data_IF_848470044336
#
_entry.id   IF_848470044336
#
_cell.length_a   1.000
_cell.length_b   1.000
_cell.length_c   1.000
_cell.angle_alpha   90.00
_cell.angle_beta   90.00
_cell.angle_gamma   90.00
#
_symmetry.space_group_name_H-M   'P 1'
#
loop_
_entity.id
_entity.type
_entity.pdbx_description
1 polymer ?
#
# COMPACT_ATOMS: atom_id res chain seq x y z
N UNK A 1 -18.35 -43.85 2.68
CA UNK A 1 -18.53 -42.91 3.96
C UNK A 1 -19.19 -41.56 3.31
N UNK A 2 -20.77 -41.67 3.21
CA UNK A 2 -20.99 -40.42 2.70
C UNK A 2 -21.24 -39.31 4.40
N UNK A 3 -19.97 -38.25 4.26
CA UNK A 3 -20.52 -37.19 5.23
C UNK A 3 -22.00 -36.67 5.00
N UNK A 4 -22.49 -36.10 5.60
CA UNK A 4 -23.55 -35.12 5.76
C UNK A 4 -23.06 -34.16 5.10
N UNK A 5 -23.54 -33.38 4.02
CA UNK A 5 -23.84 -31.85 3.49
C UNK A 5 -23.06 -31.13 4.73
N UNK A 6 -21.76 -30.33 4.64
CA UNK A 6 -21.96 -29.32 5.63
C UNK A 6 -22.81 -28.13 5.41
N UNK A 7 -23.61 -27.78 4.00
CA UNK A 7 -24.68 -26.74 4.40
C UNK A 7 -25.93 -27.71 3.46
N UNK A 8 -26.91 -27.39 3.52
CA UNK A 8 -28.06 -28.11 2.53
C UNK A 8 -28.76 -27.20 1.68
N UNK A 9 -29.58 -27.37 0.83
CA UNK A 9 -30.33 -26.66 -0.24
C UNK A 9 -31.60 -25.77 0.74
N UNK A 10 -32.10 -27.39 1.70
CA UNK A 10 -33.59 -26.85 2.25
C UNK A 10 -33.56 -26.10 3.15
N UNK A 11 -32.83 -26.12 4.12
CA UNK A 11 -32.27 -25.90 5.40
C UNK A 11 -31.64 -24.43 6.12
N UNK A 12 -32.37 -23.31 5.90
CA UNK A 12 -31.85 -21.92 5.63
C UNK A 12 -31.34 -21.91 6.94
N UNK A 13 -32.21 -22.15 8.49
CA UNK A 13 -31.70 -21.98 9.48
C UNK A 13 -30.69 -22.64 9.96
N UNK A 14 -30.79 -23.73 9.90
CA UNK A 14 -29.61 -24.48 10.25
C UNK A 14 -28.06 -24.18 9.59
N UNK A 15 -28.21 -23.48 8.00
CA UNK A 15 -27.44 -23.21 7.11
C UNK A 15 -26.55 -22.09 8.14
N UNK A 16 -27.52 -21.21 8.29
CA UNK A 16 -27.73 -19.68 8.89
C UNK A 16 -26.24 -19.72 10.46
N UNK A 17 -27.08 -20.70 11.32
CA UNK A 17 -26.38 -21.33 12.79
C UNK A 17 -25.20 -21.96 12.30
N UNK A 18 -24.73 -22.53 11.12
CA UNK A 18 -23.35 -23.78 10.96
C UNK A 18 -22.65 -22.36 10.34
N UNK A 19 -23.02 -21.50 9.12
CA UNK A 19 -22.07 -19.99 9.28
C UNK A 19 -22.07 -19.36 10.36
N UNK A 20 -22.58 -19.28 11.30
CA UNK A 20 -22.80 -18.77 12.54
C UNK A 20 -21.81 -18.97 12.81
N UNK A 21 -21.60 -20.29 13.63
CA UNK A 21 -20.25 -21.17 14.35
C UNK A 21 -18.95 -21.17 13.86
N UNK A 22 -19.29 -21.28 11.89
CA UNK A 22 -17.92 -21.32 11.52
C UNK A 22 -17.75 -19.51 11.52
N UNK A 23 -18.23 -18.49 11.59
CA UNK A 23 -17.51 -17.16 12.13
C UNK A 23 -17.37 -16.86 13.22
N UNK A 24 -17.38 -17.71 14.32
CA UNK A 24 -17.49 -17.50 16.00
C UNK A 24 -16.10 -18.12 15.51
N UNK A 25 -15.66 -19.43 14.90
CA UNK A 25 -14.21 -20.21 14.76
C UNK A 25 -13.26 -18.93 14.30
N UNK A 26 -13.91 -18.34 13.14
CA UNK A 26 -12.94 -17.98 12.22
C UNK A 26 -12.63 -16.18 13.11
N UNK A 27 -13.05 -16.08 13.88
CA UNK A 27 -13.05 -14.99 14.83
C UNK A 27 -11.97 -15.01 15.94
N UNK A 28 -12.01 -16.49 16.61
CA UNK A 28 -11.16 -17.17 17.96
C UNK A 28 -10.11 -17.04 17.52
N UNK A 29 -10.30 -18.18 16.15
CA UNK A 29 -8.86 -19.25 16.16
C UNK A 29 -8.36 -18.69 14.42
N UNK A 30 -8.98 -17.80 13.86
CA UNK A 30 -8.58 -17.50 12.55
C UNK A 30 -8.13 -18.30 11.36
N UNK A 31 -8.15 -19.61 11.34
CA UNK A 31 -7.78 -20.62 10.38
C UNK A 31 -6.70 -20.39 9.96
N UNK A 32 -5.68 -20.54 10.73
CA UNK A 32 -4.47 -19.64 10.47
C UNK A 32 -3.33 -20.11 11.13
N UNK A 33 -2.01 -20.20 10.81
CA UNK A 33 -0.63 -21.17 11.44
C UNK A 33 -0.52 -20.35 12.32
N UNK A 34 -1.01 -19.31 13.24
CA UNK A 34 -0.99 -18.58 14.55
C UNK A 34 -1.99 -18.98 15.69
N UNK A 35 -3.31 -19.61 15.18
CA UNK A 35 -4.23 -19.90 15.86
C UNK A 35 -4.86 -18.90 16.11
N UNK A 36 -4.65 -17.49 15.72
CA UNK A 36 -5.47 -16.10 16.29
C UNK A 36 -6.28 -15.92 15.66
N UNK A 37 -7.41 -15.07 16.30
CA UNK A 37 -8.75 -14.88 15.20
C UNK A 37 -8.84 -13.68 14.22
N UNK A 38 -9.60 -13.66 13.73
CA UNK A 38 -9.33 -13.07 12.14
C UNK A 38 -9.83 -11.86 12.30
N UNK A 39 -9.83 -10.63 11.81
CA UNK A 39 -10.56 -9.43 11.97
C UNK A 39 -12.08 -9.45 11.55
N UNK A 40 -12.73 -8.84 12.09
CA UNK A 40 -14.61 -8.92 11.44
C UNK A 40 -14.86 -9.18 9.57
N UNK A 41 -13.65 -8.30 8.95
CA UNK A 41 -13.70 -7.96 7.41
C UNK A 41 -13.02 -9.37 6.48
N UNK A 42 -12.38 -9.54 7.42
CA UNK A 42 -11.67 -11.60 7.16
C UNK A 42 -12.42 -12.34 7.13
N UNK A 43 -13.38 -12.34 8.58
CA UNK A 43 -14.47 -13.33 8.44
C UNK A 43 -15.46 -12.73 7.39
N UNK A 44 -15.88 -11.63 7.24
CA UNK A 44 -16.92 -11.37 6.06
C UNK A 44 -16.35 -11.96 4.86
N UNK A 45 -15.11 -12.07 4.33
CA UNK A 45 -14.83 -12.41 2.94
C UNK A 45 -14.84 -13.50 3.06
N UNK A 46 -14.14 -14.38 3.71
CA UNK A 46 -14.26 -16.16 3.99
C UNK A 46 -15.65 -16.48 3.65
N UNK A 47 -16.76 -15.90 5.05
CA UNK A 47 -18.15 -16.23 4.26
C UNK A 47 -18.74 -15.80 3.43
N UNK A 48 -18.53 -15.05 2.57
CA UNK A 48 -18.72 -14.48 1.02
C UNK A 48 -18.23 -15.55 0.06
N UNK A 49 -16.98 -15.96 0.59
CA UNK A 49 -16.05 -17.07 -0.63
C UNK A 49 -16.73 -18.37 -0.65
N UNK A 50 -17.30 -18.99 0.76
CA UNK A 50 -18.29 -20.16 0.96
C UNK A 50 -19.63 -19.72 0.37
N UNK A 51 -20.55 -18.81 0.43
CA UNK A 51 -21.50 -18.79 -0.19
C UNK A 51 -21.50 -18.41 -1.81
N UNK A 52 -20.15 -18.09 -1.85
CA UNK A 52 -20.44 -17.54 -3.21
C UNK A 52 -19.98 -19.36 -4.35
N UNK A 53 -18.95 -20.16 -3.30
CA UNK A 53 -19.06 -21.34 -4.10
C UNK A 53 -20.11 -22.38 -3.94
N UNK A 54 -20.89 -22.21 -2.79
CA UNK A 54 -22.40 -22.94 -3.23
C UNK A 54 -23.00 -22.51 -4.31
N UNK A 55 -23.58 -20.78 -4.14
CA UNK A 55 -24.48 -20.07 -5.78
C UNK A 55 -24.02 -20.60 -6.74
N UNK A 56 -22.72 -20.63 -7.53
CA UNK A 56 -21.84 -20.56 -8.34
C UNK A 56 -21.56 -21.93 -8.78
N UNK A 57 -21.36 -23.04 -7.93
CA UNK A 57 -20.60 -24.44 -8.32
C UNK A 57 -22.05 -25.09 -7.40
N UNK A 58 -22.98 -25.17 -6.51
CA UNK A 58 -23.36 -25.99 -5.98
C UNK A 58 -24.65 -26.28 -6.23
N UNK A 59 -25.30 -24.69 -6.85
CA UNK A 59 -26.19 -24.54 -7.49
C UNK A 59 -27.59 -23.96 -6.73
N UNK A 60 -26.89 -23.49 -5.15
CA UNK A 60 -27.71 -22.90 -4.52
C UNK A 60 -27.13 -21.83 -3.40
N UNK A 61 -27.97 -20.54 -3.03
CA UNK A 61 -27.36 -20.26 -1.65
C UNK A 61 -28.14 -20.59 -0.33
N UNK A 62 -26.67 -20.60 0.29
CA UNK A 62 -27.32 -21.19 1.55
C UNK A 62 -28.40 -20.86 2.59
N UNK A 63 -28.09 -19.23 2.05
CA UNK A 63 -29.09 -18.49 2.76
C UNK A 63 -28.98 -17.57 3.73
N UNK A 64 -28.71 -16.29 4.38
CA UNK A 64 -28.81 -15.99 6.20
C UNK A 64 -29.66 -15.11 6.84
N UNK A 65 -29.83 -15.32 7.64
CA UNK A 65 -31.30 -14.71 8.59
C UNK A 65 -30.94 -13.78 9.21
N UNK A 66 -31.48 -13.04 10.20
CA UNK A 66 -31.38 -11.76 10.99
C UNK A 66 -30.53 -12.20 11.94
N UNK A 67 -30.65 -13.24 12.69
CA UNK A 67 -29.44 -13.58 13.55
C UNK A 67 -28.05 -13.80 13.14
N UNK A 68 -28.08 -14.42 11.95
CA UNK A 68 -26.79 -14.02 11.37
C UNK A 68 -26.11 -12.88 11.41
N UNK A 69 -27.28 -12.20 10.82
CA UNK A 69 -26.35 -10.43 10.79
C UNK A 69 -26.64 -9.75 12.47
N UNK A 70 -26.94 -9.97 13.35
CA UNK A 70 -26.98 -9.86 14.67
C UNK A 70 -25.54 -10.35 15.33
N UNK A 71 -24.92 -11.71 14.64
CA UNK A 71 -24.08 -12.06 15.45
C UNK A 71 -22.87 -11.68 14.56
N UNK A 72 -22.87 -10.58 13.00
CA UNK A 72 -21.65 -10.33 12.35
C UNK A 72 -21.86 -9.23 13.03
N UNK A 73 -22.55 -8.08 13.76
CA UNK A 73 -22.70 -6.90 14.28
C UNK A 73 -21.64 -7.05 16.08
N UNK A 74 -22.51 -8.65 16.90
CA UNK A 74 -21.78 -8.54 17.54
C UNK A 74 -19.96 -8.74 17.87
N UNK A 75 -19.17 -9.85 16.40
CA UNK A 75 -18.28 -10.14 16.21
C UNK A 75 -17.20 -9.02 15.67
N UNK A 76 -18.38 -7.92 14.98
CA UNK A 76 -17.94 -6.36 14.70
C UNK A 76 -17.17 -5.89 15.76
N UNK A 77 -18.40 -6.03 16.76
CA UNK A 77 -18.44 -4.50 17.85
C UNK A 77 -17.34 -5.34 19.24
N UNK A 78 -16.99 -6.82 18.94
CA UNK A 78 -16.21 -7.21 20.23
C UNK A 78 -14.88 -7.66 19.68
N UNK A 79 -14.77 -7.44 17.97
CA UNK A 79 -13.08 -7.53 17.23
C UNK A 79 -12.76 -5.65 17.95
N UNK A 80 -11.35 -5.59 18.23
CA UNK A 80 -10.72 -4.96 18.90
C UNK A 80 -10.84 -3.67 17.28
N UNK A 81 -10.54 -2.53 17.11
CA UNK A 81 -10.70 -2.14 16.73
C UNK A 81 -9.05 -1.94 15.77
N UNK A 82 -9.00 -2.14 14.60
CA UNK A 82 -8.19 -2.18 13.60
C UNK A 82 -7.11 -0.67 14.17
N UNK A 83 -6.04 -0.97 14.78
CA UNK A 83 -4.67 0.42 14.59
C UNK A 83 -4.35 0.46 13.31
N UNK A 84 -5.18 2.02 13.50
CA UNK A 84 -4.44 2.31 11.39
C UNK A 84 -2.53 2.72 12.00
N UNK A 85 -2.09 2.24 10.48
CA UNK A 85 -1.41 3.13 10.82
C UNK A 85 -0.74 4.47 10.78
N UNK A 86 0.55 5.44 11.19
CA UNK A 86 0.64 6.90 11.07
C UNK A 86 1.19 6.59 9.65
N UNK A 87 0.94 8.22 9.02
CA UNK A 87 1.31 8.59 7.63
C UNK A 87 3.24 9.15 8.48
N UNK A 88 3.88 8.69 7.20
CA UNK A 88 5.45 9.09 7.07
C UNK A 88 5.40 11.16 6.55
N UNK A 89 5.70 11.54 7.85
CA UNK A 89 5.80 12.71 7.22
C UNK A 89 6.91 13.34 6.56
N UNK A 90 6.91 14.81 5.94
CA UNK A 90 8.27 15.33 5.74
C UNK A 90 9.35 15.05 6.77
N UNK A 91 9.35 16.12 7.60
CA UNK A 91 10.08 16.02 8.78
C UNK A 91 10.81 14.21 9.03
N UNK A 92 9.95 13.38 9.56
CA UNK A 92 10.30 12.49 9.35
C UNK A 92 11.17 11.95 8.38
N UNK A 93 10.81 12.06 6.94
CA UNK A 93 11.51 11.95 5.81
C UNK A 93 12.64 12.75 5.78
N UNK A 94 13.14 13.53 6.82
CA UNK A 94 14.39 15.13 6.47
C UNK A 94 14.94 13.87 7.90
N UNK A 95 14.71 13.10 8.83
CA UNK A 95 15.63 12.37 9.72
C UNK A 95 15.68 11.12 9.39
N UNK A 96 14.97 10.34 7.97
CA UNK A 96 15.70 9.14 7.46
C UNK A 96 16.85 9.52 6.83
N UNK A 97 16.96 10.57 5.81
CA UNK A 97 18.51 10.83 5.09
C UNK A 97 19.33 10.82 5.86
N UNK A 98 19.23 11.81 6.96
CA UNK A 98 20.36 12.32 7.83
C UNK A 98 20.98 10.68 8.52
N UNK A 99 20.01 10.25 8.84
CA UNK A 99 20.57 8.61 8.54
C UNK A 99 21.10 7.28 7.53
N UNK A 100 20.75 7.99 6.99
CA UNK A 100 21.97 7.08 5.25
C UNK A 100 23.33 7.72 4.54
N UNK A 101 23.85 6.78 4.38
CA UNK A 101 25.16 7.47 3.61
C UNK A 101 24.89 7.08 2.01
N UNK A 102 24.61 8.08 1.77
CA UNK A 102 24.49 8.41 -0.02
C UNK A 102 25.38 8.12 -0.95
N UNK A 103 26.98 8.01 -0.35
CA UNK A 103 27.77 7.82 -1.08
C UNK A 103 27.64 6.17 -1.62
N UNK A 104 27.03 5.12 -0.96
CA UNK A 104 26.91 3.77 -1.25
C UNK A 104 25.67 3.55 -1.95
N UNK A 105 25.40 2.70 -3.07
CA UNK A 105 24.52 2.75 -4.10
C UNK A 105 23.36 1.89 -3.16
N UNK A 106 23.71 1.52 -2.32
CA UNK A 106 22.89 0.54 -1.61
C UNK A 106 21.28 1.58 -0.76
N UNK A 107 22.30 2.52 -0.14
CA UNK A 107 21.17 3.95 0.38
C UNK A 107 20.96 5.02 -0.67
N UNK A 108 21.49 4.95 -1.61
CA UNK A 108 20.54 5.60 -2.93
C UNK A 108 19.38 4.99 -3.13
N UNK A 109 19.24 3.69 -3.78
CA UNK A 109 18.26 3.20 -4.07
C UNK A 109 17.39 3.27 -2.85
N UNK A 110 17.42 2.69 -1.66
CA UNK A 110 16.65 2.70 -0.60
C UNK A 110 16.01 4.20 -0.50
N UNK A 111 16.82 5.59 -0.53
CA UNK A 111 16.31 7.14 -0.28
C UNK A 111 15.42 7.20 -1.31
N UNK A 112 15.97 6.76 -2.61
CA UNK A 112 15.23 6.88 -4.19
C UNK A 112 14.11 6.43 -4.21
N UNK A 113 14.30 4.53 -4.05
CA UNK A 113 13.17 4.15 -3.76
C UNK A 113 11.91 4.56 -2.25
N UNK A 114 11.89 4.93 -1.37
CA UNK A 114 11.23 5.17 -0.67
C UNK A 114 10.54 6.74 -1.23
N UNK A 115 11.20 7.67 -1.60
CA UNK A 115 10.43 9.03 -2.04
C UNK A 115 9.68 8.64 -3.56
N UNK A 116 10.40 7.74 -3.77
CA UNK A 116 9.52 7.49 -5.31
C UNK A 116 7.79 6.77 -4.81
N UNK A 117 8.12 5.85 -3.63
CA UNK A 117 7.33 5.61 -3.37
C UNK A 117 6.19 6.24 -2.20
N UNK A 118 6.87 7.26 -1.98
CA UNK A 118 6.11 8.46 -1.05
C UNK A 118 5.04 9.38 -2.31
N UNK A 119 6.00 9.81 -3.10
CA UNK A 119 5.41 10.93 -3.82
C UNK A 119 4.59 10.21 -4.90
N UNK A 120 4.73 9.00 -5.55
CA UNK A 120 3.03 8.20 -6.68
C UNK A 120 2.59 7.55 -6.11
N UNK A 121 2.88 7.42 -4.20
CA UNK A 121 1.48 7.15 -3.65
C UNK A 121 1.66 5.31 -3.81
N UNK A 122 3.05 4.75 -4.38
CA UNK A 122 3.48 3.60 -4.44
C UNK A 122 2.89 2.24 -3.33
N UNK A 123 1.99 1.50 -3.86
CA UNK A 123 1.76 0.22 -2.94
C UNK A 123 3.36 -0.30 -2.73
N UNK A 124 3.79 -0.76 -1.57
CA UNK A 124 4.90 -1.87 -1.34
C UNK A 124 5.25 -2.60 -2.36
N UNK A 125 4.41 -3.85 -3.23
CA UNK A 125 4.64 -4.37 -3.90
C UNK A 125 5.02 -4.21 -5.11
N UNK A 126 4.74 -2.68 -5.65
CA UNK A 126 5.13 -2.03 -6.87
C UNK A 126 6.56 -1.76 -7.02
N UNK A 127 6.98 -1.58 -6.21
CA UNK A 127 8.19 -1.53 -6.10
C UNK A 127 9.56 -2.11 -5.26
N UNK A 128 9.05 -2.79 -4.57
CA UNK A 128 9.80 -3.18 -3.23
C UNK A 128 10.05 -4.96 -3.17
N UNK A 129 10.78 -5.54 -2.94
CA UNK A 129 11.02 -7.28 -3.32
C UNK A 129 10.33 -7.22 -1.93
N UNK A 130 9.88 -8.73 -1.95
CA UNK A 130 8.48 -9.38 -0.67
C UNK A 130 9.79 -10.28 -0.16
N UNK A 131 10.66 -10.31 0.68
CA UNK A 131 11.69 -11.64 0.77
C UNK A 131 13.05 -11.24 -0.20
N UNK A 132 13.20 -12.48 -0.88
CA UNK A 132 13.92 -12.84 -2.36
C UNK A 132 12.75 -12.63 -3.33
N UNK A 133 11.78 -12.40 -3.23
CA UNK A 133 10.81 -12.44 -4.65
C UNK A 133 10.27 -10.87 -4.68
N UNK A 134 9.76 -10.64 -5.72
CA UNK A 134 9.06 -9.43 -5.96
C UNK A 134 7.89 -10.01 -7.00
N UNK A 135 6.80 -9.13 -7.87
CA UNK A 135 6.04 -9.53 -8.69
C UNK A 135 6.19 -8.99 -10.06
N UNK A 136 5.71 -9.90 -10.91
CA UNK A 136 5.91 -9.59 -12.20
C UNK A 136 5.73 -7.90 -12.69
N UNK A 137 4.68 -7.21 -12.33
CA UNK A 137 4.30 -5.96 -12.45
C UNK A 137 5.37 -4.55 -11.57
N UNK A 138 6.15 -5.46 -10.89
CA UNK A 138 7.48 -4.44 -10.52
C UNK A 138 8.02 -3.31 -11.35
N UNK A 139 7.92 -2.27 -10.56
CA UNK A 139 8.63 -0.89 -11.44
C UNK A 139 9.95 -1.39 -11.56
N UNK A 140 10.17 -1.30 -13.42
CA UNK A 140 11.56 -1.63 -13.74
C UNK A 140 12.21 -0.28 -13.53
N UNK A 141 13.32 -0.80 -14.05
CA UNK A 141 14.87 0.49 -14.07
C UNK A 141 14.45 1.44 -15.68
N UNK A 142 13.92 0.90 -16.63
CA UNK A 142 13.61 1.36 -17.80
C UNK A 142 11.81 2.01 -17.84
N UNK A 143 10.86 1.79 -17.10
CA UNK A 143 10.11 2.48 -16.47
C UNK A 143 10.18 4.11 -15.68
N UNK A 144 11.42 4.03 -15.45
CA UNK A 144 11.47 5.69 -14.44
C UNK A 144 12.39 6.23 -15.35
N UNK A 145 11.63 7.30 -15.91
CA UNK A 145 12.20 8.11 -16.84
C UNK A 145 12.47 9.76 -16.48
N UNK A 146 13.60 9.91 -16.78
CA UNK A 146 13.95 11.43 -16.45
C UNK A 146 13.46 12.37 -17.41
N UNK A 147 12.52 13.00 -17.22
CA UNK A 147 11.93 14.42 -18.52
C UNK A 147 12.72 15.54 -18.48
N UNK A 148 12.90 16.13 -19.36
CA UNK A 148 13.27 17.87 -20.28
C UNK A 148 11.64 18.26 -19.97
N UNK A 149 11.67 19.41 -20.16
CA UNK A 149 10.61 20.74 -20.50
C UNK A 149 9.64 20.32 -21.21
N UNK A 150 10.01 19.98 -22.45
CA UNK A 150 9.34 19.15 -23.90
C UNK A 150 9.23 18.09 -23.40
N UNK A 151 8.98 16.94 -22.62
CA UNK A 151 8.32 15.79 -21.88
C UNK A 151 9.64 14.49 -22.77
N UNK A 152 10.88 14.86 -23.01
CA UNK A 152 11.96 13.87 -23.99
C UNK A 152 12.60 13.65 -23.00
N UNK A 153 12.92 12.35 -23.06
CA UNK A 153 14.01 11.53 -21.95
C UNK A 153 15.33 12.64 -21.97
N UNK A 154 15.62 12.59 -20.55
CA UNK A 154 16.67 13.54 -20.71
C UNK A 154 18.00 13.29 -19.89
N UNK A 155 18.99 13.56 -19.56
CA UNK A 155 20.14 13.13 -18.58
C UNK A 155 19.50 13.95 -17.14
N UNK A 156 20.28 13.25 -15.87
CA UNK A 156 19.89 13.83 -14.68
C UNK A 156 20.09 15.23 -14.40
N UNK A 157 20.96 15.87 -15.04
CA UNK A 157 21.32 17.81 -15.01
C UNK A 157 19.91 17.92 -15.63
N UNK A 158 19.70 17.79 -16.65
CA UNK A 158 18.78 18.47 -16.92
C UNK A 158 17.42 18.24 -16.77
N UNK A 159 16.86 17.24 -15.95
CA UNK A 159 15.15 17.02 -16.16
C UNK A 159 14.92 17.79 -15.03
N UNK A 160 13.36 18.28 -15.58
CA UNK A 160 12.70 19.21 -14.72
C UNK A 160 11.69 18.00 -14.18
N UNK A 161 11.02 16.91 -14.65
CA UNK A 161 10.09 15.67 -14.31
C UNK A 161 10.61 14.52 -14.45
N UNK A 162 10.13 13.89 -13.68
CA UNK A 162 10.32 12.15 -13.92
C UNK A 162 8.85 11.55 -13.63
N UNK A 163 8.95 10.37 -14.77
CA UNK A 163 7.99 9.56 -15.20
C UNK A 163 8.05 8.41 -14.70
N UNK A 164 7.01 7.58 -14.13
CA UNK A 164 7.04 6.06 -14.00
C UNK A 164 6.25 5.38 -14.72
N UNK A 165 6.05 4.13 -15.43
CA UNK A 165 5.28 3.72 -16.06
C UNK A 165 4.71 2.11 -15.26
N UNK A 166 3.69 2.24 -14.73
CA UNK A 166 3.18 1.30 -14.23
C UNK A 166 2.04 -0.37 -14.55
N UNK A 167 2.84 -1.36 -15.08
CA UNK A 167 2.71 -2.19 -16.18
C UNK A 167 1.42 -2.99 -15.29
N UNK A 168 0.95 -2.98 -14.08
CA UNK A 168 0.06 -3.47 -13.36
C UNK A 168 -0.15 -3.42 -11.62
N UNK A 169 -1.09 -3.96 -10.86
CA UNK A 169 -1.20 -3.61 -9.75
C UNK A 169 -1.84 -5.07 -9.37
N UNK A 170 -2.03 -4.96 -7.71
CA UNK A 170 -2.86 -6.17 -7.57
C UNK A 170 -4.20 -5.56 -7.29
N UNK A 171 -4.49 -4.66 -7.96
CA UNK A 171 -6.22 -4.10 -8.05
C UNK A 171 -6.16 -3.74 -9.12
N UNK A 172 -5.26 -4.62 -10.40
CA UNK A 172 -5.57 -3.97 -11.95
C UNK A 172 -5.62 -5.18 -12.82
N UNK A 173 -7.16 -5.64 -12.39
CA UNK A 173 -7.06 -7.53 -13.26
C UNK A 173 -6.47 -7.04 -14.57
N UNK A 174 -6.91 -6.05 -15.44
CA UNK A 174 -6.92 -6.04 -16.64
C UNK A 174 -5.85 -5.13 -17.57
N UNK A 175 -4.50 -5.24 -16.09
CA UNK A 175 -3.14 -5.15 -16.84
C UNK A 175 -3.08 -3.19 -17.67
N UNK A 176 -3.71 -2.93 -17.61
CA UNK A 176 -3.58 -1.38 -17.57
C UNK A 176 -2.34 -0.58 -17.60
N UNK A 177 -1.68 -0.11 -18.60
CA UNK A 177 -0.74 0.75 -18.36
C UNK A 177 -1.09 1.99 -18.35
N UNK A 178 0.10 2.43 -16.70
CA UNK A 178 -0.52 3.78 -16.42
C UNK A 178 0.87 4.48 -16.27
N UNK A 179 1.09 5.57 -16.78
CA UNK A 179 2.19 6.48 -17.09
C UNK A 179 2.54 7.49 -15.75
N UNK A 180 2.37 8.03 -14.75
CA UNK A 180 2.52 9.27 -13.89
C UNK A 180 3.58 10.29 -13.34
N UNK A 181 3.60 11.40 -13.60
CA UNK A 181 4.34 12.17 -13.67
C UNK A 181 4.31 12.98 -12.64
N UNK A 182 5.79 13.43 -12.36
CA UNK A 182 5.80 14.62 -10.68
C UNK A 182 7.01 15.27 -11.58
N UNK A 183 6.92 16.45 -10.88
CA UNK A 183 8.30 17.87 -11.37
C UNK A 183 8.86 17.96 -10.33
N UNK A 184 9.59 18.63 -10.46
CA UNK A 184 10.47 19.28 -9.46
C UNK A 184 9.81 19.49 -8.10
N UNK A 185 10.40 19.75 -6.96
CA UNK A 185 9.00 19.88 -5.84
C UNK A 185 9.83 21.18 -5.63
N UNK A 186 10.83 21.22 -5.79
CA UNK A 186 11.55 22.69 -5.40
C UNK A 186 12.29 22.33 -3.86
N UNK A 187 12.46 21.59 -3.40
CA UNK A 187 12.52 21.06 -2.18
C UNK A 187 14.25 20.44 -2.20
N UNK A 188 15.26 20.76 -1.40
CA UNK A 188 16.90 20.75 -1.71
C UNK A 188 16.81 19.07 -1.49
N UNK A 189 16.29 17.86 -0.28
CA UNK A 189 16.38 16.92 -0.36
C UNK A 189 15.07 15.88 -0.68
N UNK A 190 13.71 16.60 -0.46
CA UNK A 190 12.45 15.81 -0.66
C UNK A 190 12.37 16.18 -2.36
N UNK A 191 12.67 15.67 -3.04
CA UNK A 191 12.28 15.84 -4.39
C UNK A 191 11.93 14.63 -5.49
N UNK A 192 10.73 14.55 -6.10
CA UNK A 192 10.99 13.49 -6.83
C UNK A 192 11.50 12.58 -8.15
N UNK A 193 12.23 13.95 -8.87
CA UNK A 193 13.17 14.10 -9.51
C UNK A 193 14.68 13.72 -9.04
N UNK A 194 15.00 13.81 -7.91
CA UNK A 194 16.53 13.58 -7.10
C UNK A 194 15.86 12.80 -7.02
N UNK A 195 14.96 11.38 -6.56
CA UNK A 195 14.19 10.20 -6.10
C UNK A 195 14.99 9.47 -7.56
N UNK A 196 14.66 9.34 -8.99
CA UNK A 196 15.08 8.94 -9.66
C UNK A 196 16.54 8.86 -10.10
N UNK A 197 17.18 10.36 -9.79
CA UNK A 197 18.28 10.52 -10.04
C UNK A 197 19.39 9.41 -9.35
N UNK A 198 18.73 9.49 -7.87
CA UNK A 198 19.64 8.47 -7.05
C UNK A 198 19.44 6.87 -7.22
N UNK A 199 18.46 6.90 -7.80
CA UNK A 199 18.06 5.15 -8.24
C UNK A 199 19.24 4.77 -9.50
N UNK A 200 18.86 5.96 -10.86
CA UNK A 200 19.67 5.68 -12.10
C UNK A 200 21.35 5.73 -11.44
N UNK A 201 21.60 6.99 -10.60
CA UNK A 201 23.04 6.72 -10.19
C UNK A 201 23.58 5.27 -9.33
N UNK A 202 23.01 4.86 -8.64
CA UNK A 202 23.26 3.91 -8.10
C UNK A 202 22.91 2.44 -8.66
N UNK A 203 22.07 2.31 -10.20
CA UNK A 203 21.95 1.35 -11.07
C UNK A 203 23.13 1.47 -12.21
N UNK A 204 23.65 2.32 -12.63
CA UNK A 204 24.88 2.58 -12.80
C UNK A 204 26.18 2.39 -12.70
N UNK A 205 26.10 2.62 -11.60
CA UNK A 205 27.51 2.05 -10.14
C UNK A 205 26.91 0.50 -10.00
N UNK A 206 25.79 -0.32 -10.10
CA UNK A 206 25.59 -1.46 -9.98
C UNK A 206 25.69 -2.45 -11.49
N UNK A 207 25.79 -1.53 -12.36
CA UNK A 207 25.13 -2.14 -13.84
C UNK A 207 24.13 -3.45 -13.92
N UNK A 208 22.64 -2.44 -13.90
CA UNK A 208 21.37 -2.97 -13.36
C UNK A 208 21.13 -3.27 -14.76
N UNK A 209 20.49 -4.02 -15.43
CA UNK A 209 19.79 -3.97 -16.34
C UNK A 209 18.49 -3.18 -16.41
N UNK A 210 18.32 -2.78 -17.58
CA UNK A 210 16.77 -2.07 -17.82
C UNK A 210 15.98 -2.35 -17.68
N UNK A 211 15.68 -3.83 -17.71
CA UNK A 211 14.30 -4.71 -17.06
C UNK A 211 14.77 -5.11 -15.93
N UNK A 212 15.71 -5.20 -15.31
CA UNK A 212 14.97 -5.44 -13.81
C UNK A 212 14.27 -4.74 -13.02
N UNK A 213 13.93 -5.32 -11.62
CA UNK A 213 13.62 -3.97 -10.95
C UNK A 213 14.61 -2.79 -10.16
N UNK A 214 13.73 -2.01 -10.39
CA UNK A 214 14.52 -0.35 -10.49
C UNK A 214 15.18 -0.25 -8.95
N UNK A 215 14.56 -1.02 -8.30
CA UNK A 215 15.34 -0.88 -6.36
C UNK A 215 16.21 -2.07 -6.56
N UNK A 216 17.00 -3.02 -7.67
CA UNK A 216 17.86 -3.83 -7.87
C UNK A 216 19.39 -3.57 -7.12
N UNK A 217 19.62 -4.53 -6.21
CA UNK A 217 21.04 -4.33 -5.68
C UNK A 217 22.09 -5.60 -6.55
N UNK A 218 21.35 -6.39 -6.97
CA UNK A 218 21.81 -7.46 -7.90
C UNK A 218 21.20 -8.35 -8.39
N UNK A 219 21.72 -9.33 -9.30
CA UNK A 219 20.26 -9.72 -10.28
C UNK A 219 19.39 -10.59 -9.14
N UNK A 220 19.52 -11.01 -8.12
CA UNK A 220 18.28 -11.66 -7.17
C UNK A 220 18.23 -10.73 -5.64
N UNK A 221 18.71 -9.76 -5.49
CA UNK A 221 18.24 -8.58 -4.71
C UNK A 221 18.37 -7.54 -4.51
N UNK A 222 17.51 -7.23 -3.99
CA UNK A 222 17.18 -5.22 -3.94
C UNK A 222 16.01 -5.07 -2.53
N UNK A 223 16.10 -3.85 -3.09
CA UNK A 223 15.48 -3.26 -1.47
C UNK A 223 14.66 -3.65 -1.04
N UNK A 224 14.75 -4.35 -0.16
CA UNK A 224 12.67 -5.18 0.41
C UNK A 224 12.04 -4.32 1.38
N UNK A 225 10.75 -4.87 1.48
CA UNK A 225 9.93 -4.22 2.37
C UNK A 225 10.21 -4.58 3.81
N UNK A 226 11.17 -5.30 3.96
CA UNK A 226 11.56 -5.12 5.66
C UNK A 226 12.29 -4.66 5.94
N UNK A 227 13.39 -4.07 4.90
CA UNK A 227 14.41 -3.47 5.07
C UNK A 227 13.59 -1.55 5.11
N UNK A 228 12.78 -1.55 4.15
CA UNK A 228 11.75 0.00 4.06
C UNK A 228 11.47 -0.06 5.21
N UNK A 229 10.62 -0.76 5.52
CA UNK A 229 9.75 -0.67 7.42
C UNK A 229 10.72 -0.60 8.18
N UNK A 230 11.72 -1.39 8.52
CA UNK A 230 12.48 -0.97 9.44
C UNK A 230 13.68 0.49 9.65
N UNK A 231 13.78 0.94 8.27
CA UNK A 231 14.49 2.32 7.94
C UNK A 231 13.13 3.40 8.54
N UNK A 232 11.78 3.45 8.34
CA UNK A 232 10.34 4.24 8.99
C UNK A 232 10.10 4.05 9.82
N UNK A 233 10.27 2.56 10.29
CA UNK A 233 10.38 2.46 12.08
C UNK A 233 11.23 2.93 13.06
N UNK A 234 13.12 3.24 12.63
CA UNK A 234 14.11 3.44 13.22
C UNK A 234 13.48 5.44 12.98
N UNK A 235 13.44 5.98 12.31
CA UNK A 235 12.68 7.12 12.09
C UNK A 235 11.78 7.64 12.85
N UNK A 236 10.59 6.78 13.20
CA UNK A 236 9.92 7.24 14.10
C UNK A 236 10.18 6.82 15.51
N UNK A 237 11.16 6.02 15.61
CA UNK A 237 12.03 5.89 17.05
C UNK A 237 12.32 6.81 17.51
N UNK A 238 13.20 7.69 16.74
CA UNK A 238 14.14 8.48 17.07
C UNK A 238 13.67 9.76 17.22
N UNK A 239 12.43 10.05 16.74
CA UNK A 239 11.04 11.10 16.54
C UNK A 239 9.99 11.01 18.02
N UNK A 240 10.85 10.10 19.31
CA UNK A 240 9.53 9.59 19.83
C UNK A 240 8.64 9.26 19.64
N UNK A 241 8.18 8.58 18.64
CA UNK A 241 7.00 7.95 17.75
C UNK A 241 6.95 6.07 18.18
N UNK A 242 5.73 5.65 18.50
CA UNK A 242 5.45 4.62 18.63
C UNK A 242 5.38 3.94 16.82
N UNK A 243 6.89 2.88 17.25
CA UNK A 243 7.36 2.41 15.83
C UNK A 243 6.29 1.09 15.30
N UNK A 244 5.26 0.52 16.37
CA UNK A 244 4.77 -0.31 15.70
C UNK A 244 3.49 0.23 14.86
N UNK A 245 2.89 1.19 14.80
CA UNK A 245 2.02 2.44 14.36
C UNK A 245 2.46 2.35 12.58
N UNK A 246 3.87 2.40 12.56
CA UNK A 246 4.30 2.62 11.30
C UNK A 246 5.08 1.43 10.17
N UNK A 247 4.83 1.61 9.03
CA UNK A 247 5.02 0.27 8.42
C UNK A 247 5.69 0.77 6.72
N UNK A 248 5.65 -0.09 5.84
CA UNK A 248 5.40 0.44 3.99
C UNK A 248 4.64 0.95 3.96
N UNK A 249 3.74 0.48 4.62
CA UNK A 249 2.05 1.44 4.46
C UNK A 249 1.66 2.93 4.51
N UNK A 250 3.18 3.36 5.68
CA UNK A 250 2.57 4.76 6.20
C UNK A 250 3.72 5.64 4.85
N UNK A 251 4.40 4.92 4.37
CA UNK A 251 5.24 5.56 2.66
C UNK A 251 3.61 6.25 2.28
N UNK A 252 3.01 5.48 1.95
CA UNK A 252 2.21 5.85 1.06
C UNK A 252 0.55 6.48 1.51
N UNK A 253 -0.12 6.23 2.97
CA UNK A 253 -0.49 6.99 3.72
C UNK A 253 0.26 8.83 4.04
N UNK A 254 1.49 8.41 4.12
CA UNK A 254 2.27 9.94 4.19
C UNK A 254 1.89 10.69 3.06
N UNK A 255 2.50 10.33 1.75
CA UNK A 255 1.96 11.18 0.07
C UNK A 255 0.85 11.86 0.09
N UNK A 256 -0.37 10.39 0.57
CA UNK A 256 -1.90 10.94 0.23
C UNK A 256 -2.30 11.84 1.43
N UNK A 257 -1.63 12.21 2.57
CA UNK A 257 -1.79 12.69 4.05
C UNK A 257 -1.30 14.52 3.13
N UNK A 258 -0.45 14.51 2.57
CA UNK A 258 0.62 15.32 2.02
C UNK A 258 -0.13 16.28 1.15
N UNK A 259 -1.06 15.24 0.07
CA UNK A 259 -1.67 15.85 -1.10
C UNK A 259 -2.60 16.66 -0.51
N UNK A 260 -3.44 16.13 0.25
CA UNK A 260 -4.99 16.62 1.15
C UNK A 260 -4.59 17.32 1.77
N UNK A 261 -3.36 17.88 2.57
CA UNK A 261 -3.13 19.27 3.49
C UNK A 261 -2.40 20.06 2.34
N UNK A 262 -2.16 19.63 1.24
CA UNK A 262 -2.17 20.69 0.24
C UNK A 262 -3.10 21.29 -0.45
N UNK A 263 -4.00 21.08 -0.33
CA UNK A 263 -5.63 21.00 -0.78
C UNK A 263 -6.03 20.49 -2.16
N UNK A 264 -4.91 19.27 -2.28
CA UNK A 264 -5.30 18.79 -3.84
C UNK A 264 -6.66 17.90 -3.52
N UNK A 265 -7.13 18.51 -5.05
CA UNK A 265 -8.16 17.86 -5.30
C UNK A 265 -8.89 16.28 -5.56
N UNK A 266 -10.02 15.59 -4.68
CA UNK A 266 -10.23 13.93 -4.26
C UNK A 266 -9.84 13.73 -5.51
N UNK A 267 -10.24 13.84 -6.82
CA UNK A 267 -10.38 12.95 -7.58
C UNK A 267 -9.08 13.15 -8.07
N UNK A 268 -8.00 13.67 -7.68
CA UNK A 268 -5.87 14.10 -8.29
C UNK A 268 -5.76 12.70 -7.23
N UNK A 269 -6.13 13.35 -5.84
CA UNK A 269 -5.90 11.84 -4.71
C UNK A 269 -6.07 10.44 -5.72
N UNK A 270 -7.03 10.14 -5.94
CA UNK A 270 -8.18 9.24 -6.09
C UNK A 270 -7.10 8.02 -7.50
N UNK A 271 -6.68 9.10 -8.37
CA UNK A 271 -6.13 8.83 -9.36
C UNK A 271 -4.76 8.53 -8.98
N UNK A 272 -4.41 9.66 -8.47
CA UNK A 272 -2.28 9.23 -8.17
C UNK A 272 -2.42 7.79 -7.50
N UNK A 273 -3.57 7.63 -6.47
CA UNK A 273 -3.15 6.45 -6.04
C UNK A 273 -3.64 5.30 -6.16
N UNK A 274 -4.00 5.58 -7.78
CA UNK A 274 -4.68 4.50 -8.07
C UNK A 274 -5.95 3.39 -6.98
N UNK A 275 -7.07 4.25 -6.77
CA UNK A 275 -7.80 3.23 -6.21
C UNK A 275 -9.11 3.39 -6.68
N UNK A 276 -9.64 2.02 -6.72
CA UNK A 276 -11.25 2.09 -7.59
C UNK A 276 -11.83 2.59 -6.50
N UNK A 277 -12.12 2.65 -5.19
CA UNK A 277 -12.90 2.73 -4.21
C UNK A 277 -12.94 3.96 -3.41
N UNK A 278 -13.52 4.38 -2.49
CA UNK A 278 -13.38 5.75 -1.65
C UNK A 278 -12.86 5.18 -0.28
N UNK A 279 -12.23 3.95 -0.55
CA UNK A 279 -11.33 3.54 0.94
C UNK A 279 -10.77 4.43 0.81
N UNK A 280 -9.97 5.05 0.20
CA UNK A 280 -8.73 5.88 0.23
C UNK A 280 -8.80 7.26 1.36
N UNK A 281 -9.99 7.36 1.30
CA UNK A 281 -10.20 8.74 2.43
C UNK A 281 -10.19 8.06 3.83
N UNK A 282 -10.20 6.89 4.07
CA UNK A 282 -9.78 6.76 5.62
C UNK A 282 -8.20 6.42 5.79
N UNK A 283 -7.36 6.76 4.89
CA UNK A 283 -6.10 6.71 5.44
C UNK A 283 -5.24 8.66 5.51
N UNK A 284 -5.83 9.21 5.04
CA UNK A 284 -5.05 10.81 4.73
C UNK A 284 -5.32 11.50 6.30
N UNK A 285 -4.73 12.15 6.62
CA UNK A 285 -5.17 12.30 8.10
C UNK A 285 -5.16 14.24 7.89
N UNK A 286 -5.95 14.75 8.18
CA UNK A 286 -5.96 16.62 8.37
C UNK A 286 -5.13 16.93 9.16
N UNK A 287 -4.05 17.47 9.25
CA UNK A 287 -3.09 18.25 10.01
C UNK A 287 -3.17 19.60 10.23
N UNK A 288 -2.70 20.26 11.61
CA UNK A 288 -2.67 21.69 11.83
C UNK A 288 -2.62 22.23 10.33
N UNK A 289 -1.60 22.21 9.49
CA UNK A 289 -0.96 23.02 8.49
C UNK A 289 -2.47 22.57 7.57
N UNK A 290 -2.76 21.53 7.20
CA UNK A 290 -4.24 21.46 6.34
C UNK A 290 -5.74 21.92 6.72
N UNK A 291 -5.22 22.58 7.94
CA UNK A 291 -6.47 22.97 8.60
C UNK A 291 -6.64 24.48 8.58
N UNK A 292 -5.78 25.50 8.22
CA UNK A 292 -4.75 26.59 8.59
C UNK A 292 -5.76 27.99 7.86
N UNK A 293 -6.96 27.39 7.16
CA UNK A 293 -8.29 28.29 6.58
C UNK A 293 -9.57 27.84 6.72
N UNK A 294 -9.54 26.80 7.24
CA UNK A 294 -11.18 25.78 7.30
C UNK A 294 -12.13 26.85 8.44
N UNK A 295 -11.16 27.15 9.68
CA UNK A 295 -11.94 28.29 10.47
C UNK A 295 -12.54 29.43 9.60
N UNK A 296 -11.69 29.91 8.61
CA UNK A 296 -12.56 31.24 7.79
C UNK A 296 -13.13 31.28 6.61
N UNK A 297 -13.62 29.82 6.58
CA UNK A 297 -14.72 29.49 5.79
C UNK A 297 -16.05 29.27 6.39
N UNK A 298 -15.93 28.85 7.83
CA UNK A 298 -16.87 28.42 8.56
C UNK A 298 -18.06 30.12 8.83
N UNK A 299 -17.05 30.83 9.04
CA UNK A 299 -17.74 32.21 9.19
C UNK A 299 -18.27 33.04 7.59
#
# INVERSE_FOLDING_TARGET
MGYEPWLSQGDVNANASQLGAYAVYLWRFGMNRRGQGNTYSTVCGKLCAVRWYHKNTAGYDPGVNASHAILLRGIRRFTSPVVKQRPLTPELLRLIVQSLNLCTPRDQLLWGGLLLGYFFLLRRSEYLFIGRRHHDYILRLKDVRLLDAAQNDTIPRHAVMVSIRLTGAKNNQYGREEERFHFRSGDAVLCPVKAARWIKKAATTLKTNENHPALSMSAAKGVNSKEMANTVKAAARAAGLDPTRFSTHSVRIGGATSLLNSGADRLVLKVMGRWLSNAFEAYPVLTASGSKHLAQIMC
#
